data_IF_434355629390
#
_entry.id   IF_434355629390
#
_cell.length_a   1.000
_cell.length_b   1.000
_cell.length_c   1.000
_cell.angle_alpha   90.00
_cell.angle_beta   90.00
_cell.angle_gamma   90.00
#
_symmetry.space_group_name_H-M   'P 1'
#
loop_
_entity.id
_entity.type
_entity.pdbx_description
1 polymer ?
#
# COMPACT_ATOMS: atom_id res chain seq x y z
N UNK A 1 -35.42 31.54 32.11
CA UNK A 1 -35.10 31.32 30.32
C UNK A 1 -35.32 30.07 30.19
N UNK A 2 -36.38 29.50 29.29
CA UNK A 2 -36.41 28.28 29.20
C UNK A 2 -34.94 28.01 27.96
N UNK A 3 -34.30 27.00 28.29
CA UNK A 3 -32.66 26.48 27.44
C UNK A 3 -33.35 26.09 26.05
N UNK A 4 -33.46 26.42 25.01
CA UNK A 4 -33.75 25.76 24.00
C UNK A 4 -32.87 24.87 23.35
N UNK A 5 -33.36 23.16 23.34
CA UNK A 5 -32.75 21.72 23.30
C UNK A 5 -31.89 22.08 21.66
N UNK A 6 -30.40 21.81 22.49
CA UNK A 6 -29.50 21.90 20.98
C UNK A 6 -30.12 20.86 19.76
N UNK A 7 -30.33 21.28 18.99
CA UNK A 7 -30.71 20.36 17.82
C UNK A 7 -29.20 19.93 17.39
N UNK A 8 -28.92 18.68 17.58
CA UNK A 8 -28.02 17.88 16.98
C UNK A 8 -28.07 17.57 15.89
N UNK A 9 -27.49 17.49 14.64
CA UNK A 9 -28.40 17.18 13.67
C UNK A 9 -28.02 16.04 13.53
N UNK A 10 -29.37 14.95 13.22
CA UNK A 10 -29.11 13.43 12.90
C UNK A 10 -27.85 13.53 12.18
N UNK A 11 -27.01 12.12 12.28
CA UNK A 11 -26.04 12.10 11.54
C UNK A 11 -26.28 11.46 9.68
N UNK A 12 -26.14 12.43 8.74
CA UNK A 12 -26.65 11.59 7.58
C UNK A 12 -26.34 10.26 7.57
N UNK A 13 -27.83 9.73 6.53
CA UNK A 13 -27.19 8.12 6.57
C UNK A 13 -26.35 7.77 5.68
N UNK A 14 -25.77 6.11 6.11
CA UNK A 14 -24.57 5.76 5.78
C UNK A 14 -24.32 5.82 4.49
N UNK A 15 -24.95 5.45 3.28
CA UNK A 15 -25.16 5.96 2.31
C UNK A 15 -24.49 6.92 1.35
N UNK A 16 -25.41 7.95 2.42
CA UNK A 16 -24.51 9.74 1.92
C UNK A 16 -23.23 9.75 2.23
N UNK A 17 -22.33 9.39 2.87
CA UNK A 17 -21.63 9.24 4.07
C UNK A 17 -20.70 8.82 3.00
N UNK A 18 -20.70 7.41 2.31
CA UNK A 18 -20.05 6.33 1.42
C UNK A 18 -19.74 7.50 0.05
N UNK A 19 -21.04 7.82 -0.55
CA UNK A 19 -20.91 8.81 -1.64
C UNK A 19 -19.62 9.37 -2.10
N UNK A 20 -19.51 10.21 -1.34
CA UNK A 20 -17.90 11.19 -1.45
C UNK A 20 -16.67 9.89 -1.89
N UNK A 21 -16.46 8.95 -1.01
CA UNK A 21 -16.06 8.06 -1.41
C UNK A 21 -15.63 7.10 -2.50
N UNK A 22 -16.69 7.12 -2.73
CA UNK A 22 -17.09 5.86 -3.78
C UNK A 22 -16.74 6.92 -5.30
N UNK A 23 -16.91 8.17 -4.76
CA UNK A 23 -16.28 9.18 -6.49
C UNK A 23 -14.96 9.36 -6.44
N UNK A 24 -14.42 9.52 -4.91
CA UNK A 24 -12.84 10.06 -5.03
C UNK A 24 -12.37 7.95 -5.85
N UNK A 25 -12.80 6.95 -5.47
CA UNK A 25 -12.31 5.78 -5.94
C UNK A 25 -12.45 5.97 -7.63
N UNK A 26 -13.33 6.23 -7.98
CA UNK A 26 -13.84 6.37 -9.10
C UNK A 26 -13.07 6.86 -10.04
N UNK A 27 -12.70 8.62 -9.68
CA UNK A 27 -12.07 9.49 -9.52
C UNK A 27 -10.56 9.04 -10.07
N UNK A 28 -10.16 8.26 -9.06
CA UNK A 28 -8.59 7.60 -9.19
C UNK A 28 -8.47 6.95 -10.18
N UNK A 29 -9.72 6.10 -10.18
CA UNK A 29 -9.51 4.69 -11.34
C UNK A 29 -9.29 5.38 -12.84
N UNK A 30 -10.23 6.33 -13.23
CA UNK A 30 -10.33 7.54 -14.21
C UNK A 30 -9.20 8.51 -14.31
N UNK A 31 -8.45 8.91 -13.47
CA UNK A 31 -6.99 9.45 -13.65
C UNK A 31 -5.86 8.99 -13.57
N UNK A 32 -5.47 7.50 -13.13
CA UNK A 32 -4.64 6.37 -13.69
C UNK A 32 -4.81 6.15 -14.89
N UNK A 33 -6.24 5.44 -15.59
CA UNK A 33 -6.18 5.19 -16.70
C UNK A 33 -6.09 6.22 -18.07
N UNK A 34 -6.56 7.74 -17.12
CA UNK A 34 -6.33 8.59 -18.59
C UNK A 34 -4.78 9.36 -19.04
N UNK A 35 -4.02 9.22 -16.91
CA UNK A 35 -2.39 9.34 -17.68
C UNK A 35 -1.56 8.36 -18.31
N UNK A 36 -2.27 6.30 -18.53
CA UNK A 36 -1.32 5.70 -18.97
C UNK A 36 -1.92 4.73 -19.84
N UNK A 37 -2.92 5.89 -20.46
CA UNK A 37 -4.17 6.10 -21.69
C UNK A 37 -3.39 5.27 -22.81
N UNK A 38 -2.11 5.53 -23.03
CA UNK A 38 -1.26 4.99 -24.32
C UNK A 38 -0.89 3.16 -24.21
N UNK A 39 -0.91 2.77 -22.57
CA UNK A 39 -0.49 1.42 -22.01
C UNK A 39 -2.08 0.38 -22.26
N UNK A 40 -2.95 1.61 -21.90
CA UNK A 40 -4.52 0.72 -21.69
C UNK A 40 -4.93 0.12 -23.11
N UNK A 41 -4.93 1.44 -23.94
CA UNK A 41 -5.63 1.39 -24.97
C UNK A 41 -4.74 0.84 -25.92
N UNK A 42 -3.42 1.33 -26.43
CA UNK A 42 -2.83 1.01 -27.61
C UNK A 42 -1.98 -0.23 -27.18
N UNK A 43 -1.95 -1.01 -26.01
CA UNK A 43 -1.17 -2.07 -25.76
C UNK A 43 0.58 -1.67 -25.17
N UNK A 44 0.64 -0.28 -25.28
CA UNK A 44 1.86 -0.17 -25.28
C UNK A 44 2.54 -0.47 -23.91
N UNK A 45 3.77 -0.34 -24.07
CA UNK A 45 4.73 -0.96 -23.13
C UNK A 45 5.47 0.05 -22.08
N UNK A 46 6.07 0.30 -21.33
CA UNK A 46 7.31 1.10 -20.69
C UNK A 46 8.70 0.75 -20.42
N UNK A 47 9.27 1.29 -21.23
CA UNK A 47 10.51 0.74 -21.06
C UNK A 47 11.29 0.86 -20.15
N UNK A 48 11.08 -0.48 -19.22
CA UNK A 48 12.16 0.04 -18.10
C UNK A 48 13.26 -0.65 -17.67
N UNK A 49 13.84 -0.74 -17.59
CA UNK A 49 15.93 -0.53 -17.95
C UNK A 49 15.63 -2.11 -16.62
N UNK A 50 15.19 -1.90 -15.36
CA UNK A 50 15.35 -2.77 -14.40
C UNK A 50 14.52 -4.17 -14.48
N UNK A 51 13.50 -3.83 -15.40
CA UNK A 51 12.80 -5.29 -15.51
C UNK A 51 13.52 -6.19 -17.19
N UNK A 52 14.37 -5.08 -17.74
CA UNK A 52 14.84 -5.72 -18.46
C UNK A 52 16.40 -7.12 -18.03
N UNK A 53 16.82 -5.70 -16.89
CA UNK A 53 17.83 -6.22 -16.04
C UNK A 53 17.84 -7.95 -15.38
N UNK A 54 16.27 -7.71 -15.11
CA UNK A 54 16.27 -9.00 -14.03
C UNK A 54 15.39 -9.51 -14.65
N UNK A 55 14.99 -9.59 -16.30
CA UNK A 55 14.84 -10.72 -17.34
C UNK A 55 16.49 -11.98 -17.22
N UNK A 56 16.88 -10.84 -17.38
CA UNK A 56 18.34 -11.45 -17.51
C UNK A 56 18.92 -12.11 -16.78
N UNK A 57 19.15 -11.30 -15.37
CA UNK A 57 19.34 -12.33 -14.42
C UNK A 57 18.81 -13.54 -13.64
N UNK A 58 17.49 -13.42 -14.03
CA UNK A 58 16.77 -14.51 -13.56
C UNK A 58 16.50 -15.85 -14.79
N UNK A 59 16.92 -15.37 -15.66
CA UNK A 59 16.84 -16.52 -16.88
C UNK A 59 17.06 -18.01 -16.60
N UNK A 60 18.74 -18.33 -16.31
CA UNK A 60 19.07 -19.52 -15.73
C UNK A 60 18.10 -20.04 -14.38
N UNK A 61 17.89 -19.36 -13.68
CA UNK A 61 16.90 -19.69 -12.51
C UNK A 61 15.65 -20.60 -12.99
N UNK A 62 15.27 -19.84 -13.75
CA UNK A 62 13.46 -20.07 -14.44
C UNK A 62 13.55 -21.41 -15.60
N UNK A 63 15.19 -21.07 -16.33
CA UNK A 63 15.09 -22.10 -16.92
C UNK A 63 15.44 -23.40 -16.18
N UNK A 64 16.14 -23.52 -15.47
CA UNK A 64 16.29 -24.54 -14.44
C UNK A 64 14.96 -24.95 -13.67
N UNK A 65 13.74 -24.24 -13.09
CA UNK A 65 12.70 -24.41 -12.63
C UNK A 65 11.69 -25.43 -13.92
N UNK A 66 11.23 -24.72 -14.93
CA UNK A 66 11.09 -25.05 -15.91
C UNK A 66 11.58 -26.60 -16.33
N UNK A 67 13.00 -27.00 -16.68
CA UNK A 67 13.32 -28.42 -16.44
C UNK A 67 13.07 -29.05 -15.50
N UNK A 68 13.24 -29.11 -14.47
CA UNK A 68 13.17 -29.89 -12.98
C UNK A 68 11.59 -30.05 -12.31
N UNK A 69 11.15 -28.71 -12.18
CA UNK A 69 9.73 -28.92 -12.09
C UNK A 69 9.63 -27.76 -10.54
N UNK A 70 11.15 -27.50 -10.08
CA UNK A 70 11.53 -26.85 -8.65
C UNK A 70 12.25 -25.92 -8.63
N UNK A 71 11.96 -24.55 -7.95
CA UNK A 71 13.06 -23.08 -8.16
C UNK A 71 14.11 -24.03 -7.65
N UNK A 72 15.43 -23.47 -7.98
CA UNK A 72 16.96 -23.40 -7.50
C UNK A 72 17.20 -22.75 -6.46
N UNK A 73 18.01 -22.64 -5.70
CA UNK A 73 18.25 -21.69 -4.56
C UNK A 73 19.40 -20.99 -4.83
N UNK A 74 19.93 -21.08 -5.93
CA UNK A 74 21.35 -20.70 -6.14
C UNK A 74 21.35 -20.95 -7.48
N UNK A 75 21.94 -19.31 -8.29
CA UNK A 75 22.67 -19.22 -9.55
C UNK A 75 23.84 -18.68 -9.91
N UNK A 76 24.45 -19.52 -10.52
CA UNK A 76 26.24 -19.05 -11.21
C UNK A 76 26.07 -18.09 -12.32
N UNK A 77 25.13 -17.40 -12.81
CA UNK A 77 24.92 -16.54 -13.69
C UNK A 77 25.07 -15.26 -13.65
N UNK A 78 24.52 -14.83 -12.12
CA UNK A 78 25.03 -13.47 -11.29
C UNK A 78 26.18 -13.56 -10.42
N UNK A 79 26.67 -12.37 -10.23
CA UNK A 79 27.93 -12.15 -9.29
C UNK A 79 28.51 -13.57 -8.95
N UNK A 80 29.53 -14.35 -9.78
CA UNK A 80 30.03 -15.47 -9.51
C UNK A 80 29.51 -16.34 -8.85
N UNK A 81 27.96 -16.38 -8.22
CA UNK A 81 27.38 -17.07 -7.27
C UNK A 81 26.14 -16.18 -6.65
N UNK A 82 25.09 -16.45 -6.24
CA UNK A 82 24.43 -15.50 -5.82
C UNK A 82 23.11 -16.68 -5.15
N UNK A 83 22.33 -16.65 -3.61
CA UNK A 83 20.91 -16.68 -3.80
C UNK A 83 19.95 -16.02 -4.64
N UNK A 84 18.48 -17.21 -4.78
CA UNK A 84 18.16 -17.25 -6.12
C UNK A 84 16.82 -16.39 -5.04
N UNK A 85 16.67 -16.43 -4.05
CA UNK A 85 15.36 -15.73 -3.24
C UNK A 85 14.96 -14.18 -3.30
N UNK A 86 15.75 -13.83 -3.80
CA UNK A 86 15.65 -12.12 -4.17
C UNK A 86 14.94 -11.71 -5.97
N UNK A 87 15.19 -13.34 -6.58
CA UNK A 87 15.24 -12.98 -7.95
C UNK A 87 13.99 -13.44 -8.64
N UNK A 88 13.74 -15.23 -8.47
CA UNK A 88 12.76 -15.77 -9.18
C UNK A 88 12.39 -16.94 -8.25
N UNK A 89 12.55 -17.11 -6.90
CA UNK A 89 11.73 -18.03 -6.40
C UNK A 89 10.22 -17.50 -6.34
N UNK A 90 10.00 -18.23 -6.33
CA UNK A 90 8.25 -18.50 -6.06
C UNK A 90 7.73 -19.30 -5.35
N UNK A 91 7.06 -18.44 -3.67
CA UNK A 91 6.92 -19.43 -2.74
C UNK A 91 5.19 -19.89 -2.88
N UNK A 92 5.46 -20.94 -2.71
CA UNK A 92 3.63 -22.03 -3.20
C UNK A 92 3.14 -21.25 -1.61
N UNK A 93 1.52 -21.30 -1.48
CA UNK A 93 0.33 -21.49 -0.17
C UNK A 93 0.29 -19.74 -0.13
N UNK A 94 0.51 -18.67 -1.02
CA UNK A 94 0.30 -17.63 -1.07
C UNK A 94 -1.09 -16.87 -1.64
N UNK A 95 -1.98 -16.85 -0.68
CA UNK A 95 -3.62 -16.78 -0.62
C UNK A 95 -3.68 -15.05 -1.14
N UNK A 96 -2.91 -14.20 -0.49
CA UNK A 96 -3.18 -12.70 -1.05
C UNK A 96 -2.79 -12.35 -2.44
N UNK A 97 -2.53 -13.52 -3.38
CA UNK A 97 -2.49 -12.90 -4.04
C UNK A 97 -4.04 -12.82 -4.99
N UNK A 98 -4.74 -13.18 -4.60
CA UNK A 98 -6.00 -12.83 -5.35
C UNK A 98 -6.63 -11.47 -3.94
N UNK A 99 -6.24 -10.86 -2.83
CA UNK A 99 -5.72 -9.40 -2.49
C UNK A 99 -5.61 -8.44 -3.43
N UNK A 100 -4.03 -8.85 -3.92
CA UNK A 100 -3.44 -8.06 -4.34
C UNK A 100 -4.53 -7.97 -5.73
N UNK A 101 -4.86 -8.93 -6.35
CA UNK A 101 -5.54 -8.92 -7.70
C UNK A 101 -6.71 -7.66 -7.85
N UNK A 102 -7.35 -8.34 -6.70
CA UNK A 102 -8.52 -7.70 -6.90
C UNK A 102 -8.24 -6.05 -6.11
N UNK A 103 -7.73 -5.62 -5.31
CA UNK A 103 -7.00 -4.18 -5.61
C UNK A 103 -6.42 -3.98 -6.56
N UNK A 104 -5.79 -4.52 -7.53
CA UNK A 104 -5.41 -4.21 -8.62
C UNK A 104 -6.62 -3.62 -10.11
N UNK A 105 -8.13 -4.11 -9.32
CA UNK A 105 -8.64 -4.04 -10.65
C UNK A 105 -8.89 -4.52 -11.92
N UNK A 106 -7.83 -5.52 -12.35
CA UNK A 106 -7.10 -5.96 -13.62
C UNK A 106 -6.41 -5.01 -14.42
N UNK A 107 -6.42 -3.76 -13.82
CA UNK A 107 -5.51 -2.70 -14.72
C UNK A 107 -3.98 -3.60 -14.91
N UNK A 108 -3.34 -2.89 -15.75
CA UNK A 108 -1.90 -3.03 -16.35
C UNK A 108 -1.05 -3.01 -15.21
N UNK A 109 -0.56 -3.56 -14.90
CA UNK A 109 0.54 -3.49 -13.39
C UNK A 109 1.10 -2.08 -12.92
N UNK A 110 1.56 -0.84 -14.24
CA UNK A 110 1.99 0.00 -13.79
C UNK A 110 0.50 1.32 -13.65
N UNK A 111 -0.83 1.59 -14.25
CA UNK A 111 -1.54 1.87 -13.85
C UNK A 111 -2.32 1.58 -12.27
N UNK A 112 -2.28 0.08 -12.35
CA UNK A 112 -2.13 -0.35 -11.27
C UNK A 112 -2.04 0.24 -10.00
N UNK A 113 -0.52 0.30 -10.10
CA UNK A 113 0.53 0.60 -9.08
C UNK A 113 0.14 2.21 -8.59
N UNK A 114 0.21 3.28 -9.94
CA UNK A 114 -0.10 4.13 -9.29
C UNK A 114 -2.30 4.38 -9.04
N UNK A 115 -2.87 4.16 -9.19
CA UNK A 115 -4.04 3.93 -8.45
C UNK A 115 -3.96 3.29 -7.79
N UNK A 116 -3.22 2.46 -6.76
CA UNK A 116 -3.60 1.96 -5.68
C UNK A 116 -2.56 2.36 -4.55
N UNK A 117 -1.70 3.44 -5.12
CA UNK A 117 -0.77 4.91 -4.47
C UNK A 117 -1.90 6.27 -3.80
N UNK A 118 -2.61 6.22 -4.99
CA UNK A 118 -3.55 7.62 -4.68
C UNK A 118 -4.87 6.96 -4.12
N UNK A 119 -5.20 5.59 -3.88
CA UNK A 119 -5.96 5.24 -2.91
C UNK A 119 -5.52 5.00 -1.71
N UNK A 120 -4.50 4.23 -1.22
CA UNK A 120 -3.89 3.96 -0.31
C UNK A 120 -3.42 5.32 0.29
N UNK A 121 -3.16 6.68 -0.52
CA UNK A 121 -2.98 7.60 -0.29
C UNK A 121 -4.03 8.42 0.75
N UNK A 122 -5.05 8.38 -0.28
CA UNK A 122 -6.69 9.04 0.51
C UNK A 122 -7.24 8.34 1.59
N UNK A 123 -6.73 7.27 1.86
CA UNK A 123 -7.34 6.24 3.19
C UNK A 123 -6.24 6.99 4.45
N UNK A 124 -5.46 7.26 4.10
CA UNK A 124 -4.25 7.69 4.91
C UNK A 124 -5.04 9.46 5.63
N UNK A 125 -5.23 10.19 4.53
CA UNK A 125 -6.06 11.32 4.54
C UNK A 125 -6.98 11.31 5.45
N UNK A 126 -7.90 10.48 4.76
CA UNK A 126 -8.98 9.98 5.65
C UNK A 126 -8.83 9.72 7.00
N UNK A 127 -8.09 9.11 7.18
CA UNK A 127 -7.90 8.41 8.55
C UNK A 127 -7.49 9.49 9.65
N UNK A 128 -6.69 10.86 8.61
CA UNK A 128 -6.30 11.47 9.65
C UNK A 128 -7.07 12.60 10.12
N UNK A 129 -8.31 12.97 9.78
CA UNK A 129 -9.38 13.13 9.61
C UNK A 129 -9.87 14.50 8.41
N UNK A 130 -8.75 14.29 7.70
CA UNK A 130 -8.84 15.55 6.36
C UNK A 130 -10.32 15.18 5.56
N UNK A 131 -11.00 16.17 5.37
CA UNK A 131 -12.09 16.40 4.22
C UNK A 131 -12.44 15.37 3.16
N UNK A 132 -13.35 14.43 2.72
CA UNK A 132 -12.93 13.89 1.62
C UNK A 132 -12.63 14.43 0.44
N UNK A 133 -13.03 15.69 -0.25
CA UNK A 133 -12.29 16.23 -1.60
C UNK A 133 -11.04 16.78 -0.96
N UNK A 134 -10.49 17.36 0.27
CA UNK A 134 -9.28 17.87 0.37
C UNK A 134 -8.37 16.87 0.31
N UNK A 135 -9.37 15.30 1.24
CA UNK A 135 -7.95 14.35 1.36
C UNK A 135 -7.58 13.78 -0.48
N UNK A 136 -8.72 13.88 -1.45
CA UNK A 136 -8.49 13.80 -3.02
C UNK A 136 -7.07 14.52 -3.54
N UNK A 137 -7.33 15.65 -3.27
CA UNK A 137 -6.11 16.70 -3.90
C UNK A 137 -5.03 16.40 -3.06
N UNK A 138 -5.24 15.85 -1.78
CA UNK A 138 -4.13 15.33 -1.13
C UNK A 138 -3.10 13.91 -1.48
N UNK A 139 -4.08 12.79 -1.88
CA UNK A 139 -3.96 11.85 -2.64
C UNK A 139 -3.18 12.53 -4.18
N UNK A 140 -3.94 13.28 -4.98
CA UNK A 140 -3.23 13.52 -6.08
C UNK A 140 -2.02 14.05 -5.94
N UNK A 141 -1.42 14.63 -5.33
CA UNK A 141 -0.05 15.18 -4.71
C UNK A 141 0.68 14.45 -4.33
N UNK A 142 0.33 13.36 -3.10
CA UNK A 142 1.17 12.23 -2.74
C UNK A 142 1.06 11.28 -4.36
N UNK A 143 0.29 10.69 -4.80
CA UNK A 143 0.74 9.64 -5.94
C UNK A 143 1.55 10.40 -7.17
N UNK A 144 1.33 11.63 -7.83
CA UNK A 144 1.91 12.03 -8.46
C UNK A 144 3.03 13.05 -8.29
N UNK A 145 3.86 12.74 -6.92
CA UNK A 145 5.11 13.44 -6.65
C UNK A 145 6.32 12.58 -7.83
N UNK A 146 7.30 13.36 -8.10
CA UNK A 146 8.28 13.01 -9.22
C UNK A 146 8.63 11.77 -8.95
N UNK A 147 9.14 11.10 -7.56
CA UNK A 147 9.48 9.62 -6.99
C UNK A 147 8.77 9.05 -7.44
N UNK A 148 7.50 8.99 -6.97
CA UNK A 148 6.75 7.71 -7.61
C UNK A 148 5.92 7.36 -9.21
N UNK A 149 6.49 8.41 -9.82
CA UNK A 149 6.55 8.10 -11.40
C UNK A 149 8.13 7.96 -11.72
N UNK A 150 9.00 8.29 -11.49
CA UNK A 150 10.38 8.15 -11.80
C UNK A 150 10.63 6.39 -11.18
N UNK A 151 10.23 6.07 -10.09
CA UNK A 151 10.51 4.62 -9.65
C UNK A 151 9.74 4.01 -10.57
N UNK A 152 8.56 4.21 -11.03
CA UNK A 152 7.80 3.18 -11.68
C UNK A 152 8.66 3.29 -13.53
N UNK A 153 8.75 4.58 -13.53
CA UNK A 153 9.48 4.59 -14.94
C UNK A 153 10.86 3.61 -15.24
N UNK A 154 11.53 3.26 -14.08
CA UNK A 154 12.72 2.61 -13.82
C UNK A 154 12.73 1.56 -14.13
N UNK A 155 11.37 0.60 -13.80
CA UNK A 155 11.06 -0.67 -13.51
C UNK A 155 11.36 -1.48 -12.07
N UNK A 156 11.87 -0.24 -10.77
CA UNK A 156 11.38 -0.73 -9.63
C UNK A 156 10.24 -0.94 -9.01
N UNK A 157 9.86 -2.26 -9.59
CA UNK A 157 8.34 -1.95 -8.91
C UNK A 157 7.84 -2.63 -7.67
N UNK A 158 8.33 -3.70 -7.36
CA UNK A 158 8.34 -4.03 -6.06
C UNK A 158 8.66 -2.74 -4.80
N UNK A 159 9.26 -2.21 -5.07
CA UNK A 159 10.17 -1.10 -4.46
C UNK A 159 8.79 -0.24 -4.38
N UNK A 160 8.30 0.47 -5.87
CA UNK A 160 7.22 1.05 -5.92
C UNK A 160 5.44 0.54 -5.34
N UNK A 161 5.38 -0.67 -5.46
CA UNK A 161 4.26 -1.30 -4.70
C UNK A 161 4.59 -1.33 -3.17
N UNK A 162 5.71 -1.42 -2.90
CA UNK A 162 5.63 -1.11 -0.93
C UNK A 162 5.42 0.21 -0.36
N UNK A 163 5.96 0.89 -1.35
CA UNK A 163 5.51 2.45 -1.13
C UNK A 163 3.97 2.60 -1.04
N UNK A 164 3.71 2.08 -2.32
CA UNK A 164 2.19 2.45 -2.85
C UNK A 164 1.01 2.01 -1.05
N UNK A 165 1.88 0.96 -0.65
CA UNK A 165 0.94 0.76 0.50
C UNK A 165 1.27 0.74 1.93
N UNK A 166 2.81 1.81 2.05
CA UNK A 166 2.88 2.29 3.30
C UNK A 166 2.00 3.01 3.70
N UNK A 167 1.01 4.18 3.16
CA UNK A 167 0.05 4.89 3.87
C UNK A 167 -0.92 4.33 3.94
N UNK A 168 -1.39 2.96 3.60
CA UNK A 168 -2.51 2.16 4.28
C UNK A 168 -1.88 2.16 5.74
N UNK A 169 -0.58 1.13 5.81
CA UNK A 169 -0.13 0.70 6.94
C UNK A 169 -0.51 1.91 8.28
N UNK A 170 0.22 2.74 7.63
CA UNK A 170 0.04 4.32 8.63
C UNK A 170 -1.10 4.75 8.65
N UNK A 171 -2.04 4.99 8.14
CA UNK A 171 -3.48 5.10 8.25
C UNK A 171 -3.97 4.20 9.30
N UNK A 172 -3.74 2.81 9.08
CA UNK A 172 -4.47 1.93 9.61
C UNK A 172 -3.58 2.26 11.20
N UNK A 173 -2.63 2.04 11.57
CA UNK A 173 -1.73 2.66 12.76
C UNK A 173 -2.66 3.93 13.47
N UNK A 174 -2.91 4.73 12.56
CA UNK A 174 -3.38 6.10 13.42
C UNK A 174 -4.64 5.83 13.58
N UNK A 175 -5.46 5.21 12.76
CA UNK A 175 -6.62 5.17 13.10
C UNK A 175 -6.82 3.90 14.58
N UNK A 176 -6.25 2.89 14.27
CA UNK A 176 -6.35 2.32 15.36
C UNK A 176 -5.96 2.70 17.22
N UNK A 177 -4.46 3.51 16.89
CA UNK A 177 -4.36 4.37 18.20
C UNK A 177 -5.36 5.69 18.64
N UNK A 178 -6.01 6.18 17.53
CA UNK A 178 -6.82 7.39 17.82
C UNK A 178 -8.36 7.07 17.42
N UNK A 179 -9.15 6.56 16.85
CA UNK A 179 -10.10 6.20 17.02
C UNK A 179 -10.75 4.39 16.71
N UNK A 180 -11.02 4.00 16.19
CA UNK A 180 -11.31 2.72 15.89
C UNK A 180 -10.88 1.99 16.22
N UNK A 181 -9.93 1.12 17.02
CA UNK A 181 -9.19 -0.06 17.04
C UNK A 181 -9.35 -1.19 15.92
N UNK A 182 -10.68 -1.92 15.95
CA UNK A 182 -10.90 -3.12 14.97
C UNK A 182 -10.93 -2.78 13.22
N UNK A 183 -11.15 -1.23 13.01
CA UNK A 183 -10.87 -0.94 11.67
C UNK A 183 -9.55 -0.51 11.49
N UNK A 184 -9.08 -0.02 12.43
CA UNK A 184 -7.66 0.23 12.37
C UNK A 184 -6.40 -0.83 11.99
N UNK A 185 -6.68 -1.76 13.34
CA UNK A 185 -6.24 -3.28 13.41
C UNK A 185 -6.27 -4.09 11.56
N UNK A 186 -7.85 -3.52 10.97
CA UNK A 186 -7.72 -4.25 9.62
C UNK A 186 -6.87 -3.67 8.54
N UNK A 187 -7.19 -2.55 8.99
CA UNK A 187 -6.18 -1.71 7.75
C UNK A 187 -5.02 -1.58 7.65
N UNK A 188 -4.28 -1.90 9.15
CA UNK A 188 -2.98 -1.76 9.40
C UNK A 188 -2.39 -3.79 8.98
N UNK A 189 -3.27 -4.66 9.66
CA UNK A 189 -2.75 -5.94 9.35
C UNK A 189 -2.68 -6.30 7.54
N UNK A 190 -4.17 -5.58 6.99
CA UNK A 190 -4.31 -5.60 5.59
C UNK A 190 -3.18 -5.21 4.61
N UNK A 191 -2.85 -3.62 4.86
CA UNK A 191 -1.36 -3.02 4.43
C UNK A 191 -0.31 -3.58 4.77
N UNK A 192 0.00 -4.10 5.24
CA UNK A 192 1.47 -4.56 6.55
C UNK A 192 1.39 -6.06 5.37
N UNK A 193 0.66 -6.72 5.39
CA UNK A 193 0.67 -7.93 4.71
C UNK A 193 0.75 -7.97 3.42
N UNK A 194 0.18 -6.29 2.76
CA UNK A 194 0.52 -6.49 1.00
C UNK A 194 1.86 -5.75 1.25
N UNK A 195 2.12 -4.67 2.09
CA UNK A 195 3.71 -4.14 1.87
C UNK A 195 4.45 -5.17 1.98
N UNK A 196 4.71 -6.16 2.61
CA UNK A 196 5.11 -7.25 3.13
C UNK A 196 5.45 -8.44 2.03
N UNK A 197 4.24 -8.79 1.19
CA UNK A 197 4.30 -9.20 -0.34
C UNK A 197 5.05 -8.77 -1.45
N UNK A 198 5.05 -7.02 -1.29
CA UNK A 198 5.56 -6.56 -2.45
C UNK A 198 6.92 -6.79 -2.69
N UNK A 199 7.88 -7.83 -1.22
CA UNK A 199 9.28 -8.21 -1.46
C UNK A 199 10.02 -7.06 -1.30
N UNK A 200 10.11 -5.93 -1.15
CA UNK A 200 11.03 -5.03 -0.62
C UNK A 200 11.31 -4.97 0.56
N UNK A 201 12.43 -5.21 1.00
CA UNK A 201 12.98 -5.18 2.49
C UNK A 201 13.08 -4.24 2.90
N UNK A 202 13.88 -3.06 1.92
CA UNK A 202 14.46 -1.67 2.51
C UNK A 202 13.11 -0.71 2.92
N UNK A 203 11.67 -0.78 2.06
CA UNK A 203 10.87 0.50 2.24
C UNK A 203 10.20 -0.30 3.75
N UNK A 204 10.00 -1.73 3.04
CA UNK A 204 9.38 -2.18 4.91
C UNK A 204 10.09 -1.96 6.17
N UNK A 205 11.35 -2.17 5.97
CA UNK A 205 12.47 -2.02 7.02
C UNK A 205 12.06 -0.17 6.99
N UNK A 206 12.09 0.77 6.85
CA UNK A 206 11.72 2.27 7.11
C UNK A 206 10.52 2.39 7.38
N UNK A 207 9.30 2.06 6.72
CA UNK A 207 8.56 1.65 7.51
C UNK A 207 7.96 0.80 8.85
N UNK A 208 8.61 -0.13 8.85
CA UNK A 208 8.72 -0.36 10.86
C UNK A 208 9.24 0.34 11.82
N UNK A 209 10.23 1.08 10.73
CA UNK A 209 11.35 1.94 11.99
C UNK A 209 10.29 3.36 11.98
N UNK A 210 9.16 3.33 11.12
CA UNK A 210 8.00 4.79 11.96
C UNK A 210 7.49 4.44 12.52
N UNK A 211 7.03 2.85 12.23
CA UNK A 211 5.85 1.98 13.20
C UNK A 211 5.95 2.48 14.55
N UNK A 212 7.21 1.84 14.62
CA UNK A 212 7.91 1.35 16.17
C UNK A 212 8.16 3.14 16.92
N UNK A 213 8.59 4.30 16.01
CA UNK A 213 8.84 5.59 16.65
C UNK A 213 7.59 5.54 17.07
N UNK A 214 6.34 5.97 16.18
CA UNK A 214 5.01 6.62 16.35
C UNK A 214 4.17 5.40 17.75
N UNK A 215 4.48 4.21 17.45
CA UNK A 215 4.10 3.54 18.95
C UNK A 215 5.11 3.75 20.08
N UNK A 216 6.59 4.50 20.15
CA UNK A 216 7.07 5.08 21.26
C UNK A 216 6.21 6.38 21.54
N UNK A 217 6.31 7.05 20.40
CA UNK A 217 5.41 8.63 20.57
C UNK A 217 4.02 7.99 21.73
N UNK A 218 2.98 7.24 21.58
CA UNK A 218 1.99 7.03 21.93
C UNK A 218 2.29 6.28 23.39
N UNK A 219 3.25 5.55 23.14
CA UNK A 219 3.48 4.86 24.46
C UNK A 219 3.69 6.05 25.86
N UNK A 220 4.71 7.02 25.41
CA UNK A 220 4.67 7.98 26.37
C UNK A 220 3.85 9.15 26.67
N UNK A 221 3.11 9.23 25.28
CA UNK A 221 1.74 9.85 25.63
C UNK A 221 0.21 9.07 26.57
N UNK A 222 0.37 7.60 26.73
CA UNK A 222 -0.20 6.94 27.25
C UNK A 222 0.00 6.96 28.82
N UNK A 223 1.17 6.90 29.10
CA UNK A 223 1.66 7.08 30.52
C UNK A 223 1.46 7.97 31.07
N UNK A 224 1.89 9.52 30.56
CA UNK A 224 1.64 10.74 30.90
C UNK A 224 0.38 11.01 30.97
N UNK A 225 -0.90 10.48 30.45
CA UNK A 225 -2.34 10.34 30.43
C UNK A 225 -2.63 9.04 31.26
N UNK A 226 -1.99 8.64 31.97
CA UNK A 226 -2.15 7.39 32.74
C UNK A 226 -3.52 6.43 31.84
N UNK A 227 -3.18 6.03 30.66
CA UNK A 227 -4.28 5.24 29.89
C UNK A 227 -3.40 4.17 29.12
N UNK A 228 -2.13 3.59 30.22
CA UNK A 228 -1.65 2.81 29.74
C UNK A 228 -2.03 0.89 29.57
N UNK A 229 -2.89 0.66 30.20
CA UNK A 229 -4.31 -0.25 29.69
C UNK A 229 -4.72 -0.71 28.24
N UNK A 230 -5.38 1.27 28.06
CA UNK A 230 -6.19 0.65 26.19
C UNK A 230 -4.58 0.94 25.40
N UNK A 231 -3.70 1.31 25.76
CA UNK A 231 -2.15 1.61 24.89
C UNK A 231 -1.73 0.22 24.93
N UNK A 232 -1.57 -1.04 25.91
CA UNK A 232 -1.43 -1.98 25.89
C UNK A 232 -2.12 -3.09 25.10
N UNK A 233 -3.59 -2.91 25.06
CA UNK A 233 -4.64 -3.37 24.27
C UNK A 233 -4.82 -3.31 22.79
N UNK A 234 -4.37 -2.00 22.42
CA UNK A 234 -4.23 -1.87 20.89
C UNK A 234 -2.99 -2.27 20.27
N UNK A 235 -2.03 -1.85 21.56
CA UNK A 235 -0.84 -2.84 21.03
C UNK A 235 -1.07 -4.44 20.53
N UNK A 236 -1.47 -5.40 21.79
CA UNK A 236 -1.39 -6.28 21.42
C UNK A 236 -2.75 -6.83 20.05
N UNK A 237 -3.72 -6.05 19.62
CA UNK A 237 -3.90 -6.27 18.18
C UNK A 237 -3.42 -6.10 17.19
N UNK A 238 -2.72 -5.35 17.31
CA UNK A 238 -1.40 -5.04 15.72
C UNK A 238 -0.48 -5.76 15.69
#
# INVERSE_FOLDING_TARGET
MAVSPSYSPTPAPLWQRAWPHVLAVLFFVVLAVAYFAPIVFNHQTLAQHDITQFQGGAHETQQWAAEHGHEPLWTNSMFSGMPTYLISVHFPGDLFVYVQKAVALGLPAVVSNLFVALLCGYVLLVALGVRPLVAVAGAVALGFSSYNLAILAAGHNTKSWALAYAPLVLGGLLLAFRQNKWLGAALFTLGLTLNVRANHPQITYYLGLLVVIYGIIELVSAIRAGRLGDFAGRVVLL
#
